data_IF_905373095977
#
_entry.id   IF_905373095977
#
_cell.length_a   1.000
_cell.length_b   1.000
_cell.length_c   1.000
_cell.angle_alpha   90.00
_cell.angle_beta   90.00
_cell.angle_gamma   90.00
#
_symmetry.space_group_name_H-M   'P 1'
#
loop_
_entity.id
_entity.type
_entity.pdbx_description
1 polymer ?
#
# COMPACT_ATOMS: atom_id res chain seq x y z
N UNK A 1 33.55 -8.01 -10.07
CA UNK A 1 32.99 -7.48 -10.97
C UNK A 1 32.02 -6.52 -10.45
N UNK A 2 32.00 -4.91 -10.95
CA UNK A 2 30.97 -3.83 -10.18
C UNK A 2 29.80 -3.95 -11.20
N UNK A 3 28.70 -4.15 -10.81
CA UNK A 3 27.18 -4.14 -11.42
C UNK A 3 26.87 -2.79 -11.57
N UNK A 4 26.87 -1.99 -12.53
CA UNK A 4 26.65 -0.67 -13.28
C UNK A 4 24.74 -0.31 -13.14
N UNK A 5 24.28 0.32 -12.38
CA UNK A 5 22.81 0.33 -12.32
C UNK A 5 22.69 1.72 -12.88
N UNK A 6 23.40 2.48 -13.49
CA UNK A 6 22.94 3.70 -14.09
C UNK A 6 22.13 4.04 -14.94
N UNK A 7 22.13 2.91 -15.85
CA UNK A 7 21.46 2.84 -17.28
C UNK A 7 20.11 1.97 -16.98
N UNK A 8 19.46 0.92 -16.19
CA UNK A 8 19.01 0.85 -15.85
C UNK A 8 17.42 1.55 -15.44
N UNK A 9 16.34 1.46 -16.50
CA UNK A 9 14.74 1.59 -16.18
C UNK A 9 14.40 1.60 -14.85
N UNK A 10 14.73 1.83 -14.04
CA UNK A 10 14.03 1.92 -12.87
C UNK A 10 12.09 1.40 -12.98
N UNK A 11 11.81 0.37 -13.07
CA UNK A 11 10.23 0.41 -13.29
C UNK A 11 9.73 0.84 -12.06
N UNK A 12 8.18 0.37 -11.96
CA UNK A 12 7.62 1.36 -10.62
C UNK A 12 7.73 0.31 -9.74
N UNK A 13 8.60 -0.47 -9.35
CA UNK A 13 8.77 -0.84 -8.18
C UNK A 13 8.06 -2.18 -7.97
N UNK A 14 8.70 -3.60 -6.95
CA UNK A 14 7.81 -4.29 -6.38
C UNK A 14 6.50 -3.78 -6.55
N UNK A 15 4.95 -4.41 -7.35
CA UNK A 15 3.35 -4.67 -6.72
C UNK A 15 3.52 -5.58 -5.51
N UNK A 16 2.73 -4.93 -4.36
CA UNK A 16 2.23 -5.82 -3.51
C UNK A 16 1.02 -5.60 -3.23
N UNK A 17 0.26 -6.55 -3.01
CA UNK A 17 -1.25 -5.60 -2.71
C UNK A 17 -1.60 -5.98 -1.22
N UNK A 18 -2.40 -4.79 -1.41
CA UNK A 18 -3.26 -4.48 0.25
C UNK A 18 -4.41 -5.18 0.34
N UNK A 19 -3.38 -6.27 1.35
CA UNK A 19 -4.67 -7.09 1.87
C UNK A 19 -6.20 -7.01 2.80
N UNK A 20 -5.85 -5.76 3.44
CA UNK A 20 -7.11 -4.80 3.97
C UNK A 20 -8.50 -4.74 2.53
N UNK A 21 -7.66 -5.01 1.38
CA UNK A 21 -9.24 -5.15 0.40
C UNK A 21 -9.43 -6.38 0.40
N UNK A 22 -9.00 -7.47 1.30
CA UNK A 22 -10.09 -8.86 1.12
C UNK A 22 -10.82 -8.48 2.01
N UNK A 23 -11.10 -7.45 2.75
CA UNK A 23 -12.12 -7.43 3.85
C UNK A 23 -13.24 -6.56 3.19
N UNK A 24 -13.14 -6.19 2.22
CA UNK A 24 -14.25 -5.68 1.21
C UNK A 24 -14.88 -6.23 0.48
N UNK A 25 -16.21 -6.31 0.71
CA UNK A 25 -17.13 -7.33 -0.11
C UNK A 25 -17.72 -7.02 -1.51
N UNK A 26 -17.28 -5.61 -1.31
CA UNK A 26 -17.49 -5.20 -3.29
C UNK A 26 -16.39 -5.71 -4.18
N UNK A 27 -15.19 -5.62 -3.27
CA UNK A 27 -14.32 -6.05 -4.01
C UNK A 27 -13.87 -7.34 -4.58
N UNK A 28 -14.75 -7.92 -3.23
CA UNK A 28 -14.24 -9.52 -3.44
C UNK A 28 -15.50 -9.86 -4.29
N UNK A 29 -16.60 -8.96 -4.41
CA UNK A 29 -17.54 -9.77 -5.39
C UNK A 29 -17.33 -9.13 -6.87
N UNK A 30 -16.09 -8.16 -7.15
CA UNK A 30 -16.14 -7.77 -8.35
C UNK A 30 -14.90 -8.97 -9.20
N UNK A 31 -13.42 -9.49 -7.96
CA UNK A 31 -12.64 -10.10 -8.27
C UNK A 31 -13.69 -11.36 -8.72
N UNK A 32 -14.55 -12.16 -8.08
CA UNK A 32 -15.49 -12.89 -8.29
C UNK A 32 -16.06 -12.95 -9.88
N UNK A 33 -16.43 -11.85 -10.03
CA UNK A 33 -17.04 -11.63 -11.51
C UNK A 33 -15.97 -11.76 -12.82
N UNK A 34 -14.80 -11.27 -12.54
CA UNK A 34 -13.91 -11.04 -12.99
C UNK A 34 -13.31 -12.58 -13.72
N UNK A 35 -12.63 -12.87 -12.56
CA UNK A 35 -12.57 -14.77 -12.32
C UNK A 35 -13.83 -15.55 -13.40
N UNK A 36 -15.18 -15.17 -13.14
CA UNK A 36 -16.46 -15.77 -13.54
C UNK A 36 -16.19 -15.56 -15.07
N UNK A 37 -15.85 -14.31 -15.62
CA UNK A 37 -15.56 -13.75 -17.22
C UNK A 37 -14.59 -14.72 -17.70
N UNK A 38 -13.06 -14.73 -16.90
CA UNK A 38 -12.74 -15.27 -17.37
C UNK A 38 -12.56 -16.92 -17.99
N UNK A 39 -13.16 -17.34 -17.19
CA UNK A 39 -13.51 -18.58 -17.28
C UNK A 39 -14.01 -19.43 -18.95
N UNK A 40 -14.72 -18.13 -19.58
CA UNK A 40 -15.45 -18.36 -20.64
C UNK A 40 -14.34 -17.88 -21.94
N UNK A 41 -13.25 -17.55 -21.74
CA UNK A 41 -12.35 -17.33 -22.67
C UNK A 41 -11.96 -18.18 -23.09
N UNK A 42 -11.19 -18.34 -24.81
CA UNK A 42 -10.93 -18.93 -25.68
C UNK A 42 -9.70 -19.37 -25.60
N UNK A 43 -8.87 -18.16 -24.62
CA UNK A 43 -7.74 -18.94 -24.13
C UNK A 43 -7.51 -20.19 -23.21
N UNK A 44 -8.96 -20.47 -21.87
CA UNK A 44 -9.32 -21.15 -20.96
C UNK A 44 -8.54 -22.25 -21.50
N UNK A 45 -9.08 -22.76 -22.49
CA UNK A 45 -8.77 -24.19 -22.54
C UNK A 45 -7.69 -24.54 -23.94
N UNK A 46 -7.86 -23.56 -24.73
CA UNK A 46 -6.34 -23.27 -25.81
C UNK A 46 -4.60 -23.28 -25.14
N UNK A 47 -5.14 -22.33 -24.01
CA UNK A 47 -3.44 -21.91 -23.31
C UNK A 47 -3.76 -21.39 -22.18
N UNK A 48 -3.39 -22.59 -20.91
CA UNK A 48 -4.31 -22.09 -19.86
C UNK A 48 -2.84 -21.22 -18.92
N UNK A 49 -1.19 -21.01 -19.48
CA UNK A 49 -0.56 -20.27 -19.29
C UNK A 49 -1.00 -19.08 -19.73
N UNK A 50 -1.20 -18.68 -20.37
CA UNK A 50 -1.67 -17.50 -20.98
C UNK A 50 -2.45 -16.80 -20.98
N UNK A 51 -3.78 -17.73 -20.36
CA UNK A 51 -4.58 -17.55 -19.45
C UNK A 51 -4.75 -16.85 -18.28
N UNK A 52 -4.09 -17.94 -17.19
CA UNK A 52 -3.72 -17.33 -16.00
C UNK A 52 -2.59 -15.95 -15.73
N UNK A 53 -1.72 -16.53 -16.88
CA UNK A 53 -1.32 -14.59 -16.50
C UNK A 53 -1.79 -13.62 -17.24
N UNK A 54 -2.67 -13.80 -17.88
CA UNK A 54 -4.25 -12.73 -18.34
C UNK A 54 -4.90 -12.28 -17.19
N UNK A 55 -5.46 -13.31 -16.61
CA UNK A 55 -6.11 -13.19 -14.98
C UNK A 55 -5.48 -12.57 -14.15
N UNK A 56 -4.03 -12.74 -13.96
CA UNK A 56 -3.07 -12.13 -13.15
C UNK A 56 -3.05 -10.79 -13.39
N UNK A 57 -2.95 -10.29 -14.92
CA UNK A 57 -2.75 -9.37 -14.81
C UNK A 57 -4.12 -8.49 -15.31
N UNK A 58 -5.07 -8.74 -15.56
CA UNK A 58 -6.11 -8.24 -14.92
C UNK A 58 -6.83 -7.79 -13.69
N UNK A 59 -6.99 -8.99 -12.76
CA UNK A 59 -6.95 -8.88 -11.14
C UNK A 59 -6.12 -7.70 -11.05
N UNK A 60 -4.34 -7.41 -11.34
CA UNK A 60 -3.56 -6.57 -10.70
C UNK A 60 -4.26 -5.26 -11.03
N UNK A 61 -4.30 -4.87 -12.25
CA UNK A 61 -4.90 -3.73 -12.79
C UNK A 61 -6.12 -3.56 -12.02
N UNK A 62 -7.26 -4.05 -11.88
CA UNK A 62 -8.24 -3.83 -11.12
C UNK A 62 -8.46 -3.67 -9.72
N UNK A 63 -7.33 -4.20 -8.78
CA UNK A 63 -6.95 -3.53 -7.61
C UNK A 63 -5.78 -2.56 -7.56
N UNK A 64 -5.03 -2.35 -8.60
CA UNK A 64 -4.79 -0.61 -8.36
C UNK A 64 -5.45 0.23 -8.54
N UNK A 65 -6.46 0.01 -9.59
CA UNK A 65 -7.49 0.94 -10.09
C UNK A 65 -8.61 1.31 -8.74
N UNK A 66 -9.36 -0.03 -8.19
CA UNK A 66 -10.02 -0.01 -7.12
C UNK A 66 -9.54 0.85 -5.61
N UNK A 67 -7.91 0.74 -5.62
CA UNK A 67 -7.71 0.99 -4.47
C UNK A 67 -7.37 2.48 -4.82
N UNK A 68 -6.83 2.66 -5.89
CA UNK A 68 -6.68 4.43 -5.81
C UNK A 68 -8.03 5.06 -5.54
N UNK A 69 -8.87 4.57 -6.31
CA UNK A 69 -10.52 4.98 -6.50
C UNK A 69 -10.89 5.46 -4.74
N UNK A 70 -10.55 4.23 -4.02
CA UNK A 70 -10.95 4.11 -2.80
C UNK A 70 -9.76 4.74 -1.94
N UNK A 71 -9.13 5.31 -2.25
CA UNK A 71 -7.75 6.51 -1.61
C UNK A 71 -8.47 7.78 -1.98
N UNK A 72 -9.40 8.34 -2.89
CA UNK A 72 -9.58 9.52 -3.56
C UNK A 72 -10.44 10.03 -2.95
N UNK A 73 -11.80 9.22 -2.29
CA UNK A 73 -12.62 9.11 -1.55
C UNK A 73 -12.54 8.93 -0.03
N UNK A 74 -11.11 8.53 0.52
CA UNK A 74 -11.40 8.59 1.84
C UNK A 74 -10.34 10.02 1.87
N UNK A 75 -9.71 10.71 1.49
CA UNK A 75 -9.08 12.18 0.70
C UNK A 75 -10.31 13.04 0.89
N UNK A 76 -11.46 13.18 0.10
CA UNK A 76 -12.15 13.75 -0.46
C UNK A 76 -13.10 13.99 1.13
N UNK A 77 -13.36 12.79 1.85
CA UNK A 77 -13.99 12.97 3.21
C UNK A 77 -13.26 13.72 4.62
N UNK A 78 -11.76 13.10 4.25
CA UNK A 78 -10.82 13.97 5.16
C UNK A 78 -10.61 15.56 4.77
N UNK A 79 -10.44 15.73 3.47
CA UNK A 79 -10.43 17.55 3.43
C UNK A 79 -11.76 17.91 3.71
N UNK A 80 -13.21 17.08 3.56
CA UNK A 80 -14.32 17.81 4.04
C UNK A 80 -13.90 18.19 5.29
N UNK A 81 -13.87 17.20 5.82
CA UNK A 81 -13.69 17.73 7.50
C UNK A 81 -12.86 18.32 8.13
N UNK A 82 -11.58 18.14 7.29
CA UNK A 82 -10.31 18.95 7.98
C UNK A 82 -10.79 20.60 7.48
N UNK A 83 -11.87 20.72 6.73
CA UNK A 83 -11.61 22.57 6.56
C UNK A 83 -13.26 22.60 7.20
N UNK A 84 -14.02 22.07 7.51
CA UNK A 84 -14.96 22.22 8.40
C UNK A 84 -14.81 22.29 9.90
N UNK A 85 -13.83 21.43 10.28
CA UNK A 85 -12.66 21.96 11.70
C UNK A 85 -12.35 23.33 11.49
N UNK A 86 -11.36 23.32 10.33
CA UNK A 86 -10.63 24.98 10.27
C UNK A 86 -11.49 26.16 10.68
N UNK A 87 -12.74 26.19 9.62
CA UNK A 87 -13.68 27.04 9.97
C UNK A 87 -14.22 27.41 10.97
N UNK A 88 -14.45 26.64 11.79
CA UNK A 88 -15.18 25.86 12.93
C UNK A 88 -14.20 26.90 14.08
N UNK A 89 -13.02 26.09 13.51
CA UNK A 89 -11.97 27.14 15.15
C UNK A 89 -11.61 28.72 14.69
N UNK A 90 -11.50 28.77 13.41
CA UNK A 90 -11.11 30.23 13.26
C UNK A 90 -12.49 31.23 13.84
N UNK A 91 -13.66 30.27 13.71
CA UNK A 91 -14.71 31.23 14.64
C UNK A 91 -15.44 31.46 15.63
N UNK A 92 -14.44 30.62 16.51
CA UNK A 92 -14.21 30.24 17.61
C UNK A 92 -13.27 31.61 18.00
N UNK A 93 -11.89 31.50 17.05
CA UNK A 93 -11.13 32.44 17.71
C UNK A 93 -11.39 34.17 17.35
N UNK A 94 -12.66 34.13 16.56
CA UNK A 94 -13.68 35.69 16.37
C UNK A 94 -14.45 35.47 17.58
N UNK A 95 -14.93 34.47 18.51
CA UNK A 95 -15.52 34.42 19.56
C UNK A 95 -16.89 34.44 19.54
N UNK A 96 -17.01 33.76 18.38
CA UNK A 96 -18.59 32.88 18.06
C UNK A 96 -18.64 31.84 18.74
N UNK A 97 -19.21 31.30 19.88
CA UNK A 97 -19.51 30.30 20.52
C UNK A 97 -20.10 28.95 20.02
N UNK A 98 -18.95 28.36 19.61
CA UNK A 98 -19.53 27.38 18.43
C UNK A 98 -19.26 25.79 19.22
N UNK A 99 -20.45 25.22 19.48
CA UNK A 99 -20.48 23.60 20.22
C UNK A 99 -19.55 23.03 18.98
N UNK A 100 -18.58 22.79 19.13
CA UNK A 100 -17.59 21.73 18.19
C UNK A 100 -17.99 20.49 18.08
N UNK A 101 -18.50 19.85 16.91
CA UNK A 101 -18.98 18.73 16.66
C UNK A 101 -17.84 17.60 17.14
N UNK A 102 -18.69 17.09 18.08
CA UNK A 102 -17.40 15.60 18.69
C UNK A 102 -17.17 14.33 17.94
N UNK A 103 -18.79 14.47 17.28
CA UNK A 103 -18.39 13.27 16.33
C UNK A 103 -17.41 13.39 15.28
N UNK A 104 -17.25 14.73 14.37
CA UNK A 104 -16.63 15.09 13.43
C UNK A 104 -14.75 15.06 14.03
N UNK A 105 -14.89 15.57 15.52
CA UNK A 105 -13.38 15.46 15.53
C UNK A 105 -12.93 13.72 16.47
N UNK A 106 -13.88 13.13 16.61
CA UNK A 106 -13.45 11.81 16.73
C UNK A 106 -13.20 10.89 15.62
N UNK A 107 -14.00 11.13 14.55
CA UNK A 107 -13.80 10.78 12.78
C UNK A 107 -11.95 11.41 12.25
N UNK A 108 -12.34 12.60 12.73
CA UNK A 108 -10.93 13.03 12.47
C UNK A 108 -9.42 12.58 12.85
N UNK A 109 -9.53 11.99 14.23
CA UNK A 109 -8.91 11.37 15.15
C UNK A 109 -8.42 10.09 14.65
N UNK A 110 -9.31 9.44 14.20
CA UNK A 110 -9.80 8.17 13.42
C UNK A 110 -8.75 8.15 12.22
N UNK A 111 -9.23 8.95 11.37
CA UNK A 111 -8.11 9.14 10.21
C UNK A 111 -7.18 9.35 10.44
N UNK A 112 -6.87 10.09 11.10
CA UNK A 112 -5.45 10.68 11.27
C UNK A 112 -4.46 9.21 12.06
N UNK A 113 -4.99 8.36 12.81
CA UNK A 113 -4.47 7.07 13.46
C UNK A 113 -4.21 6.22 12.06
N UNK A 114 -5.25 6.30 11.51
CA UNK A 114 -5.23 5.29 10.58
C UNK A 114 -3.87 5.22 9.48
N UNK A 115 -3.62 6.81 9.65
CA UNK A 115 -2.55 7.56 8.28
C UNK A 115 -1.18 7.05 8.88
N UNK A 116 -1.13 7.53 10.27
CA UNK A 116 0.34 7.41 11.15
C UNK A 116 0.49 5.76 11.01
N UNK A 117 -0.45 4.35 11.22
CA UNK A 117 -0.35 3.41 11.16
C UNK A 117 0.48 3.09 9.66
N UNK A 118 -0.43 3.75 9.22
CA UNK A 118 0.16 2.95 7.19
C UNK A 118 1.32 4.19 6.82
N UNK A 119 1.79 4.73 7.34
CA UNK A 119 3.22 5.70 7.50
C UNK A 119 4.15 4.72 8.52
N UNK A 120 3.90 4.40 9.18
CA UNK A 120 4.88 3.13 9.99
C UNK A 120 5.24 1.50 9.41
N UNK A 121 3.80 1.44 8.95
CA UNK A 121 3.55 0.14 8.22
C UNK A 121 4.68 -0.13 6.76
N UNK A 122 4.39 1.43 6.10
CA UNK A 122 5.30 1.13 4.88
C UNK A 122 6.56 1.53 5.17
N UNK A 123 6.72 1.94 6.29
CA UNK A 123 8.45 2.36 6.57
C UNK A 123 9.00 0.81 6.94
N UNK A 124 8.28 0.10 7.46
CA UNK A 124 8.72 -1.28 7.98
C UNK A 124 8.55 -2.12 6.69
N UNK A 125 7.54 -2.03 5.88
CA UNK A 125 7.60 -2.67 4.71
C UNK A 125 8.78 -2.78 4.02
N UNK A 126 8.92 -1.04 3.33
CA UNK A 126 10.64 -0.87 2.61
C UNK A 126 11.88 -1.67 3.87
N UNK A 127 11.94 -1.10 4.77
CA UNK A 127 12.89 -1.79 5.54
C UNK A 127 12.62 -3.50 5.47
N UNK A 128 11.71 -4.01 5.42
CA UNK A 128 11.88 -5.69 5.28
C UNK A 128 12.28 -5.58 3.93
N UNK A 129 11.46 -5.12 2.71
CA UNK A 129 12.17 -5.37 1.22
C UNK A 129 13.76 -4.99 1.17
N UNK A 130 14.17 -4.42 2.17
CA UNK A 130 15.46 -3.96 1.43
C UNK A 130 16.66 -4.47 2.15
N UNK A 131 16.54 -4.90 3.35
CA UNK A 131 16.87 -5.71 4.44
C UNK A 131 17.01 -7.10 5.02
N UNK A 132 15.56 -7.90 4.19
CA UNK A 132 15.20 -9.03 4.20
C UNK A 132 16.04 -9.74 2.94
N UNK A 133 16.85 -9.04 2.31
CA UNK A 133 17.38 -9.64 0.79
C UNK A 133 18.95 -9.48 0.91
N UNK A 134 19.65 -8.90 1.85
CA UNK A 134 20.79 -8.75 3.03
C UNK A 134 20.82 -10.32 3.45
N UNK A 135 21.43 -11.03 2.88
CA UNK A 135 22.29 -12.42 3.70
C UNK A 135 23.32 -11.49 4.86
N UNK A 136 22.70 -11.05 6.15
CA UNK A 136 23.34 -10.48 6.80
C UNK A 136 23.86 -11.39 7.35
N UNK A 137 23.35 -13.09 7.43
CA UNK A 137 24.38 -13.67 8.23
C UNK A 137 25.38 -14.25 7.75
N UNK A 138 25.44 -14.57 6.59
CA UNK A 138 26.69 -14.48 5.65
C UNK A 138 27.58 -13.16 5.81
N UNK A 139 27.12 -12.22 5.71
CA UNK A 139 27.76 -10.94 5.98
C UNK A 139 28.82 -10.61 7.20
N UNK A 140 27.75 -10.86 8.66
CA UNK A 140 28.76 -10.66 9.94
C UNK A 140 28.98 -12.09 9.87
N UNK A 141 28.86 -13.43 9.74
CA UNK A 141 29.99 -14.63 9.23
C UNK A 141 31.51 -13.98 8.76
N UNK A 142 31.09 -13.45 7.94
CA UNK A 142 32.33 -13.24 6.96
C UNK A 142 32.83 -11.85 8.17
N UNK A 143 32.56 -11.17 8.55
CA UNK A 143 33.42 -10.13 9.63
C UNK A 143 33.79 -10.98 10.88
N UNK A 144 32.93 -11.95 11.60
CA UNK A 144 33.70 -12.90 12.37
C UNK A 144 35.08 -13.27 12.00
N UNK A 145 34.65 -14.20 10.65
CA UNK A 145 36.34 -14.63 10.15
C UNK A 145 37.28 -13.80 10.31
N UNK A 146 36.69 -12.33 9.67
CA UNK A 146 38.44 -11.43 9.49
C UNK A 146 38.57 -11.02 10.75
N UNK A 147 37.76 -10.87 12.11
CA UNK A 147 37.78 -10.25 13.14
C UNK A 147 39.21 -11.56 13.87
N UNK A 148 38.54 -12.95 13.94
CA UNK A 148 39.55 -13.99 14.26
C UNK A 148 40.41 -14.07 13.93
N UNK A 149 40.53 -13.83 12.48
CA UNK A 149 42.27 -14.09 11.64
C UNK A 149 43.41 -12.93 12.62
N UNK A 150 42.91 -11.93 12.78
CA UNK A 150 43.43 -10.17 12.74
C UNK A 150 43.71 -10.50 14.91
N UNK A 151 43.74 -11.49 15.28
CA UNK A 151 44.02 -11.98 16.83
C UNK A 151 44.94 -12.93 16.84
N UNK A 152 45.10 -13.75 15.67
CA UNK A 152 46.47 -14.79 15.93
C UNK A 152 47.68 -14.79 14.71
#
# INVERSE_FOLDING_TARGET
MILDFKNVETGPGLWILNNQLLDDEVFIENIKKIIQEEVYSDFYFSSPLTWYDNLKYRFKRFAQVYSKDKQKEKNRDYYRIQNKLQEMSVKEANGVCINMNQYENSKFAEIEKIKCQGAILRSKAFFWSVDGDKNTAYFLQLEKQTTIKTYN
#
